data_IF_914186225066
#
_entry.id   IF_914186225066
#
_cell.length_a   1.000
_cell.length_b   1.000
_cell.length_c   1.000
_cell.angle_alpha   90.00
_cell.angle_beta   90.00
_cell.angle_gamma   90.00
#
_symmetry.space_group_name_H-M   'P 1'
#
loop_
_entity.id
_entity.type
_entity.pdbx_description
1 polymer ?
#
# COMPACT_ATOMS: atom_id res chain seq x y z
N UNK A 1 2.16 11.14 5.12
CA UNK A 1 1.56 10.25 6.00
C UNK A 1 0.07 10.47 5.89
N UNK A 2 -0.34 11.61 6.60
CA UNK A 2 -2.18 12.12 6.21
C UNK A 2 -2.47 11.99 5.07
N UNK A 3 -1.74 12.46 4.25
CA UNK A 3 -2.30 12.20 2.47
C UNK A 3 -2.21 11.16 1.53
N UNK A 4 -1.25 10.37 2.47
CA UNK A 4 -0.67 9.16 2.09
C UNK A 4 -2.04 7.86 2.27
N UNK A 5 -1.96 8.16 3.58
CA UNK A 5 -3.35 7.48 4.36
C UNK A 5 -4.94 8.04 3.72
N UNK A 6 -4.96 8.61 3.60
CA UNK A 6 -6.36 9.34 2.66
C UNK A 6 -6.52 9.06 0.99
N UNK A 7 -5.19 8.89 0.33
CA UNK A 7 -5.13 8.57 -1.17
C UNK A 7 -5.61 6.86 -0.84
N UNK A 8 -4.50 6.08 -0.16
CA UNK A 8 -4.85 4.76 0.07
C UNK A 8 -6.19 4.03 0.17
N UNK A 9 -6.85 4.77 1.48
CA UNK A 9 -7.99 4.52 1.88
C UNK A 9 -9.07 4.61 0.56
N UNK A 10 -9.08 5.84 -0.05
CA UNK A 10 -9.81 5.89 -1.60
C UNK A 10 -9.41 4.95 -2.70
N UNK A 11 -8.72 4.66 -2.66
CA UNK A 11 -8.35 4.00 -3.63
C UNK A 11 -8.67 2.20 -3.54
N UNK A 12 -8.44 2.05 -2.19
CA UNK A 12 -9.06 0.20 -1.53
C UNK A 12 -10.19 0.56 -1.49
N UNK A 13 -11.07 1.49 -1.44
CA UNK A 13 -12.62 1.43 -1.33
C UNK A 13 -13.61 1.74 -2.88
N UNK A 14 -12.14 2.12 -3.76
CA UNK A 14 -12.30 2.31 -5.18
C UNK A 14 -12.11 0.78 -5.59
N UNK A 15 -11.05 0.32 -5.27
CA UNK A 15 -11.00 -1.12 -5.77
C UNK A 15 -12.45 -2.10 -5.42
N UNK A 16 -12.39 -2.14 -3.99
CA UNK A 16 -13.55 -2.82 -3.56
C UNK A 16 -14.89 -2.40 -4.26
N UNK A 17 -15.40 -1.41 -4.20
CA UNK A 17 -16.93 -0.89 -5.03
C UNK A 17 -16.81 -1.45 -6.74
N UNK A 18 -15.32 -1.39 -7.69
CA UNK A 18 -15.68 -2.18 -8.52
C UNK A 18 -14.91 -3.30 -8.92
N UNK A 19 -14.62 -4.08 -7.78
CA UNK A 19 -14.62 -5.55 -7.76
C UNK A 19 -15.82 -6.17 -7.33
N UNK A 20 -17.11 -5.29 -6.78
CA UNK A 20 -18.42 -5.77 -6.13
C UNK A 20 -19.08 -5.26 -7.45
N UNK A 21 -19.26 -4.42 -8.33
CA UNK A 21 -20.34 -3.24 -8.83
C UNK A 21 -19.95 -3.36 -10.23
N UNK A 22 -18.87 -3.14 -10.56
CA UNK A 22 -18.14 -3.39 -11.89
C UNK A 22 -17.76 -4.62 -12.45
N UNK A 23 -18.50 -5.51 -13.06
CA UNK A 23 -18.33 -6.96 -13.79
C UNK A 23 -17.08 -6.79 -14.36
N UNK A 24 -15.82 -5.80 -14.78
CA UNK A 24 -14.82 -5.23 -15.21
C UNK A 24 -13.29 -5.61 -14.86
N UNK A 25 -13.44 -6.86 -14.81
CA UNK A 25 -11.82 -7.32 -14.31
C UNK A 25 -10.88 -6.60 -14.60
N UNK A 26 -11.00 -5.61 -15.77
CA UNK A 26 -9.87 -4.87 -16.54
C UNK A 26 -9.69 -3.37 -15.27
N UNK A 27 -11.16 -3.01 -14.83
CA UNK A 27 -10.91 -1.96 -14.42
C UNK A 27 -10.12 -1.85 -12.71
N UNK A 28 -10.60 -3.14 -11.98
CA UNK A 28 -10.27 -3.34 -10.56
C UNK A 28 -8.46 -3.77 -10.98
N UNK A 29 -8.33 -4.27 -11.83
CA UNK A 29 -7.01 -4.63 -11.85
C UNK A 29 -5.65 -3.15 -12.05
N UNK A 30 -6.41 -2.44 -12.96
CA UNK A 30 -5.60 -0.99 -13.57
C UNK A 30 -5.94 -0.48 -11.85
N UNK A 31 -6.84 -0.44 -11.10
CA UNK A 31 -6.83 0.20 -10.06
C UNK A 31 -5.81 -0.06 -8.86
N UNK A 32 -6.07 -1.66 -9.14
CA UNK A 32 -4.90 -2.75 -7.86
C UNK A 32 -3.21 -1.67 -8.42
N UNK A 33 -2.88 -1.90 -9.30
CA UNK A 33 -1.74 -1.11 -10.23
C UNK A 33 -1.73 0.07 -9.58
N UNK A 34 -2.47 0.97 -9.92
CA UNK A 34 -2.56 2.24 -9.53
C UNK A 34 -2.05 2.31 -7.89
N UNK A 35 -3.19 1.63 -7.11
CA UNK A 35 -2.76 1.29 -5.64
C UNK A 35 -1.22 1.25 -5.12
N UNK A 36 -0.58 0.42 -6.06
CA UNK A 36 0.58 -0.73 -5.66
C UNK A 36 1.68 0.23 -5.98
N UNK A 37 1.60 1.66 -7.27
CA UNK A 37 2.47 2.82 -8.22
C UNK A 37 1.95 3.57 -6.33
N UNK A 38 0.88 4.19 -6.05
CA UNK A 38 0.49 4.98 -4.98
C UNK A 38 1.59 4.71 -3.85
N UNK A 39 1.21 3.38 -3.13
CA UNK A 39 1.62 2.93 -2.15
C UNK A 39 3.40 2.47 -2.22
N UNK A 40 4.10 2.09 -3.14
CA UNK A 40 5.43 2.23 -3.81
C UNK A 40 5.90 3.21 -3.48
N UNK A 41 5.22 4.40 -4.43
CA UNK A 41 5.98 5.62 -3.81
C UNK A 41 5.98 6.54 -3.10
N UNK A 42 5.02 6.24 -2.14
CA UNK A 42 4.85 6.67 -0.94
C UNK A 42 5.63 6.17 0.06
N UNK A 43 6.34 4.78 0.26
CA UNK A 43 7.31 4.13 0.71
C UNK A 43 8.53 4.86 0.62
N UNK A 44 9.10 5.06 -0.88
CA UNK A 44 9.73 5.59 -0.92
C UNK A 44 10.09 6.89 -0.59
N UNK A 45 9.47 7.57 -0.68
CA UNK A 45 9.24 9.37 -0.60
C UNK A 45 9.27 8.94 1.29
N UNK A 46 8.85 8.14 2.14
CA UNK A 46 8.77 8.53 3.58
C UNK A 46 10.27 8.19 4.26
N UNK A 47 10.75 6.83 3.31
CA UNK A 47 11.92 6.32 3.68
C UNK A 47 12.99 7.91 3.25
N UNK A 48 13.23 8.45 2.70
CA UNK A 48 13.96 9.47 1.91
C UNK A 48 13.76 10.78 3.07
N UNK A 49 12.56 11.34 3.60
CA UNK A 49 12.21 12.63 3.57
C UNK A 49 12.12 12.27 5.31
N UNK A 50 11.65 10.96 5.97
CA UNK A 50 11.54 11.00 7.31
C UNK A 50 12.45 9.74 8.01
N UNK A 51 13.72 9.62 8.63
CA UNK A 51 14.41 8.54 8.82
C UNK A 51 13.81 7.58 10.01
N UNK A 52 13.09 7.89 10.24
CA UNK A 52 12.22 7.03 11.83
C UNK A 52 11.11 6.67 11.44
N UNK A 53 10.89 6.45 10.16
CA UNK A 53 10.24 5.53 9.45
C UNK A 53 10.40 4.36 8.32
N UNK A 54 10.70 3.29 9.42
CA UNK A 54 11.30 2.56 8.15
C UNK A 54 10.30 1.80 7.40
N UNK A 55 10.44 1.95 6.21
CA UNK A 55 9.23 1.06 4.90
C UNK A 55 10.67 0.16 4.15
N UNK A 56 11.97 -0.06 4.27
CA UNK A 56 12.49 -0.84 3.85
C UNK A 56 12.07 -2.24 3.45
N UNK A 57 11.36 -2.61 4.11
CA UNK A 57 11.10 -3.68 3.99
C UNK A 57 9.71 -4.27 3.70
N UNK A 58 9.08 -2.95 3.52
CA UNK A 58 7.98 -3.06 1.96
C UNK A 58 8.39 -3.11 0.80
N UNK A 59 9.66 -2.41 0.78
CA UNK A 59 10.33 -2.15 -0.61
C UNK A 59 10.32 -3.08 -1.07
N UNK A 60 11.23 -3.73 -0.04
CA UNK A 60 11.86 -5.28 -0.39
C UNK A 60 10.81 -6.06 -1.02
N UNK A 61 9.74 -6.58 0.05
CA UNK A 61 8.59 -7.45 -0.27
C UNK A 61 7.86 -6.77 -1.51
N UNK A 62 7.55 -5.82 -1.90
CA UNK A 62 6.65 -5.08 -3.06
C UNK A 62 7.75 -5.78 -4.22
N UNK A 63 9.11 -5.67 -3.98
CA UNK A 63 9.91 -5.85 -5.55
C UNK A 63 9.83 -7.29 -5.72
N UNK A 64 10.40 -8.18 -4.86
CA UNK A 64 10.26 -9.99 -4.57
C UNK A 64 8.52 -9.90 -5.20
N UNK A 65 7.61 -9.49 -4.85
CA UNK A 65 6.47 -9.64 -5.28
C UNK A 65 6.17 -10.03 -6.76
N UNK A 66 6.44 -8.56 -7.40
CA UNK A 66 6.83 -7.71 -8.39
C UNK A 66 7.13 -8.80 -9.98
N UNK A 67 8.59 -9.21 -8.91
CA UNK A 67 9.57 -10.06 -9.81
C UNK A 67 8.88 -11.36 -9.75
N UNK A 68 8.38 -11.83 -9.02
CA UNK A 68 8.13 -13.05 -8.58
C UNK A 68 6.45 -13.58 -9.26
N UNK A 69 5.64 -12.33 -9.07
CA UNK A 69 4.09 -12.52 -10.01
C UNK A 69 4.19 -13.14 -10.92
N UNK A 70 4.58 -13.07 -12.34
CA UNK A 70 4.12 -13.91 -13.47
C UNK A 70 4.43 -15.44 -13.19
N UNK A 71 5.32 -15.92 -12.42
CA UNK A 71 5.68 -16.93 -12.12
C UNK A 71 4.53 -18.00 -11.29
N UNK A 72 3.86 -17.00 -10.08
CA UNK A 72 3.43 -17.61 -9.60
C UNK A 72 1.87 -17.15 -10.19
N UNK A 73 1.52 -16.34 -11.25
CA UNK A 73 0.36 -16.44 -11.74
C UNK A 73 0.05 -17.66 -12.97
N UNK A 74 0.97 -17.84 -13.34
CA UNK A 74 1.07 -18.93 -14.13
C UNK A 74 1.10 -20.13 -13.74
N UNK A 75 1.58 -20.46 -12.17
CA UNK A 75 1.63 -21.91 -11.21
C UNK A 75 -0.03 -22.07 -10.54
N UNK A 76 -0.69 -20.92 -10.25
CA UNK A 76 -1.34 -20.78 -9.37
C UNK A 76 -2.79 -19.67 -9.80
N UNK A 77 -2.11 -19.55 -10.91
CA UNK A 77 -3.78 -18.46 -11.18
C UNK A 77 -4.23 -17.46 -10.33
N UNK A 78 -5.37 -17.16 -9.98
CA UNK A 78 -5.91 -16.10 -9.46
C UNK A 78 -5.84 -16.26 -7.92
N UNK A 79 -4.85 -17.31 -7.41
CA UNK A 79 -4.32 -17.25 -5.90
C UNK A 79 -3.03 -16.34 -5.99
N UNK A 80 -2.63 -15.99 -6.77
CA UNK A 80 -1.48 -15.57 -6.95
C UNK A 80 -1.69 -14.27 -6.32
N UNK A 81 -2.99 -13.52 -6.45
CA UNK A 81 -3.44 -12.37 -6.36
C UNK A 81 -3.41 -12.06 -4.68
N UNK A 82 -3.57 -13.08 -3.70
CA UNK A 82 -3.63 -13.37 -2.04
C UNK A 82 -2.23 -12.66 -1.91
N UNK A 83 -1.37 -12.72 -2.37
CA UNK A 83 -0.01 -12.31 -1.44
C UNK A 83 0.11 -11.43 -1.86
N UNK A 84 -0.46 -10.27 -3.30
CA UNK A 84 -0.24 -8.63 -3.35
C UNK A 84 -1.70 -8.04 -2.44
N UNK A 85 -2.64 -8.93 -2.36
CA UNK A 85 -3.59 -8.21 -1.60
C UNK A 85 -2.94 -8.10 -0.02
N UNK A 86 -2.70 -9.18 0.09
CA UNK A 86 -1.95 -8.78 1.95
C UNK A 86 -0.53 -8.42 2.30
N UNK A 87 0.21 -7.59 0.92
CA UNK A 87 1.15 -6.55 1.01
C UNK A 87 0.43 -5.35 1.14
N UNK A 88 -0.74 -4.96 0.35
CA UNK A 88 -0.87 -3.88 0.29
C UNK A 88 -2.03 -3.61 1.43
N UNK A 89 -2.21 -4.50 2.19
CA UNK A 89 -2.90 -4.39 3.15
C UNK A 89 -2.19 -4.19 4.42
N UNK A 90 -1.41 -4.75 4.08
CA UNK A 90 -0.11 -4.59 5.65
C UNK A 90 0.55 -3.03 5.67
N UNK A 91 1.00 -2.59 4.53
CA UNK A 91 1.15 -1.04 4.20
C UNK A 91 0.35 -0.14 4.61
N UNK A 92 -1.10 -0.48 4.17
CA UNK A 92 -2.14 0.59 4.88
C UNK A 92 -2.27 0.80 6.26
N UNK A 93 -2.20 -1.02 6.96
CA UNK A 93 -2.42 -0.88 8.20
C UNK A 93 -1.04 -0.28 8.89
N UNK A 94 0.37 -0.36 8.56
CA UNK A 94 1.35 0.18 8.51
C UNK A 94 1.38 2.05 8.98
N UNK A 95 0.90 2.32 7.75
CA UNK A 95 0.50 3.68 7.92
C UNK A 95 -0.75 4.44 8.06
N UNK A 96 -1.41 3.83 8.82
CA UNK A 96 -2.72 4.06 9.95
C UNK A 96 -1.70 4.12 11.04
N UNK A 97 -0.80 3.06 11.81
CA UNK A 97 -0.41 2.96 12.67
C UNK A 97 0.55 3.84 13.17
N UNK A 98 1.79 4.37 12.15
CA UNK A 98 2.42 5.17 12.34
C UNK A 98 1.77 6.82 12.19
N UNK A 99 0.97 7.10 11.32
CA UNK A 99 -0.32 8.01 11.74
C UNK A 99 -0.48 8.38 12.74
N UNK A 100 -1.07 7.43 13.77
CA UNK A 100 -1.46 7.50 14.85
C UNK A 100 -0.72 7.74 16.26
N UNK A 101 0.71 7.48 15.72
CA UNK A 101 1.66 7.45 16.78
C UNK A 101 2.18 8.69 16.50
N UNK A 102 2.18 9.47 15.47
CA UNK A 102 2.58 10.77 14.96
C UNK A 102 1.84 12.04 15.34
N UNK A 103 0.18 11.26 15.88
CA UNK A 103 -1.06 12.12 16.42
C UNK A 103 -0.97 12.08 18.15
N UNK A 104 -0.08 10.57 18.76
CA UNK A 104 -0.43 10.78 20.06
C UNK A 104 0.70 11.29 20.62
N UNK A 105 1.86 11.61 20.00
CA UNK A 105 3.04 12.54 20.08
C UNK A 105 2.78 13.80 20.71
N UNK A 106 3.38 13.84 22.36
CA UNK A 106 2.72 15.23 23.21
C UNK A 106 3.52 16.43 22.23
N UNK A 107 2.49 17.40 22.00
CA UNK A 107 3.20 18.48 21.04
C UNK A 107 4.33 19.56 21.64
N UNK A 108 4.32 19.23 23.03
CA UNK A 108 5.64 20.07 23.23
C UNK A 108 7.15 19.68 23.30
N UNK A 109 7.44 18.86 22.33
CA UNK A 109 8.75 18.46 21.51
C UNK A 109 9.14 19.52 20.56
N UNK A 110 8.23 20.07 19.67
CA UNK A 110 8.15 20.70 18.28
C UNK A 110 7.56 21.92 18.14
N UNK A 111 7.24 22.50 19.47
CA UNK A 111 6.81 23.68 19.31
C UNK A 111 7.95 24.90 19.80
N UNK A 112 8.84 24.51 19.25
CA UNK A 112 10.12 25.42 19.63
C UNK A 112 11.04 24.90 18.58
#
# INVERSE_FOLDING_TARGET
MKVDLLGQAVLIVAVVLLGFFASGKAWTNTMLVVLGIWQFASAIHLLQVYRHIDRMNFIKTAIVLVVSLPVWIHLVGVLAYFPVAGVFLWYFIQTIQDTIKVYNRPRSFWDL
#
